data_IF_941996110442
#
_entry.id   IF_941996110442
#
_cell.length_a   1.000
_cell.length_b   1.000
_cell.length_c   1.000
_cell.angle_alpha   90.00
_cell.angle_beta   90.00
_cell.angle_gamma   90.00
#
_symmetry.space_group_name_H-M   'P 1'
#
loop_
_entity.id
_entity.type
_entity.pdbx_description
1 polymer ?
#
# COMPACT_ATOMS: atom_id res chain seq x y z
N UNK A 1 39.82 -3.82 29.29
CA UNK A 1 38.53 -2.91 29.60
C UNK A 1 37.81 -2.36 28.14
N UNK A 2 36.73 -2.91 28.25
CA UNK A 2 35.35 -2.85 27.35
C UNK A 2 35.68 -1.75 26.25
N UNK A 3 35.64 -1.30 25.23
CA UNK A 3 35.44 -0.18 24.15
C UNK A 3 34.63 -0.31 23.92
N UNK A 4 33.79 1.25 23.88
CA UNK A 4 32.30 1.04 23.40
C UNK A 4 32.25 2.20 22.27
N UNK A 5 31.61 1.53 20.97
CA UNK A 5 31.04 2.02 20.18
C UNK A 5 29.84 2.64 20.13
N UNK A 6 29.98 4.16 19.80
CA UNK A 6 28.90 4.93 19.64
C UNK A 6 28.60 5.33 18.73
N UNK A 7 27.04 5.46 18.01
CA UNK A 7 27.09 5.92 16.69
C UNK A 7 25.94 7.20 17.21
N UNK A 8 26.23 8.39 16.44
CA UNK A 8 25.98 9.78 16.88
C UNK A 8 25.12 10.28 14.96
N UNK A 9 24.10 10.85 15.38
CA UNK A 9 23.21 11.17 14.47
C UNK A 9 23.27 12.98 14.17
N UNK A 10 24.44 13.89 14.38
CA UNK A 10 24.50 15.04 14.64
C UNK A 10 25.23 14.94 16.17
N UNK A 11 24.42 15.83 16.75
CA UNK A 11 24.95 15.37 18.46
C UNK A 11 24.19 14.65 19.25
N UNK A 12 23.38 13.70 18.78
CA UNK A 12 22.79 12.53 19.50
C UNK A 12 23.38 11.28 19.40
N UNK A 13 23.37 10.70 20.61
CA UNK A 13 23.79 8.96 20.54
C UNK A 13 22.77 8.26 20.17
N UNK A 14 22.56 7.57 19.38
CA UNK A 14 21.35 6.92 18.40
C UNK A 14 21.90 5.29 18.53
N UNK A 15 22.80 4.68 19.13
CA UNK A 15 23.09 3.50 19.32
C UNK A 15 24.19 3.00 19.93
N UNK A 16 24.30 2.55 20.57
CA UNK A 16 25.62 1.85 21.42
C UNK A 16 26.21 0.33 21.73
N UNK A 17 27.40 0.20 21.11
CA UNK A 17 27.53 -1.54 21.44
C UNK A 17 29.10 -1.91 22.20
N UNK A 18 29.13 -2.46 23.24
CA UNK A 18 30.55 -2.83 24.14
C UNK A 18 31.52 -3.91 22.71
N UNK A 19 32.93 -3.75 22.33
CA UNK A 19 33.42 -4.29 21.46
C UNK A 19 33.81 -5.53 22.26
N UNK A 20 33.52 -6.79 21.26
CA UNK A 20 33.74 -8.41 21.45
C UNK A 20 34.89 -8.67 21.58
N UNK A 21 35.34 -9.66 22.33
CA UNK A 21 36.61 -10.78 22.06
C UNK A 21 37.25 -11.02 20.89
N UNK A 22 36.20 -10.82 19.53
CA UNK A 22 36.46 -10.71 18.45
C UNK A 22 37.71 -9.42 17.81
N UNK A 23 37.35 -8.47 18.75
CA UNK A 23 37.82 -6.73 18.73
C UNK A 23 36.64 -6.17 17.56
N UNK A 24 35.49 -6.64 17.74
CA UNK A 24 34.31 -6.43 16.47
C UNK A 24 33.53 -5.50 17.56
N UNK A 25 32.95 -4.32 17.16
CA UNK A 25 31.32 -3.81 17.64
C UNK A 25 30.47 -3.83 16.88
N UNK A 26 29.38 -4.16 16.92
CA UNK A 26 28.04 -4.16 16.18
C UNK A 26 26.86 -3.34 16.63
N UNK A 27 26.57 -2.24 16.08
CA UNK A 27 25.35 -1.31 16.49
C UNK A 27 24.41 -1.66 15.61
N UNK A 28 23.07 -1.56 16.34
CA UNK A 28 21.85 -1.64 15.42
C UNK A 28 21.22 -0.21 15.45
N UNK A 29 21.12 1.03 14.34
CA UNK A 29 20.53 2.00 14.74
C UNK A 29 18.59 1.51 13.81
N UNK A 30 17.62 1.99 14.60
CA UNK A 30 16.41 1.69 14.24
C UNK A 30 15.80 2.84 13.76
N UNK A 31 14.72 2.51 13.41
CA UNK A 31 13.92 4.05 13.25
C UNK A 31 14.51 4.66 11.55
N UNK A 32 15.23 4.11 10.53
CA UNK A 32 15.49 4.93 9.35
C UNK A 32 14.50 4.18 8.34
N UNK A 33 14.38 5.42 7.97
CA UNK A 33 13.32 5.23 6.13
C UNK A 33 13.81 4.38 5.62
N UNK A 34 12.55 3.29 5.11
CA UNK A 34 13.01 2.85 4.15
C UNK A 34 13.14 2.73 2.85
N UNK A 35 14.17 2.29 1.87
CA UNK A 35 14.45 2.86 0.55
C UNK A 35 15.04 4.42 0.66
N UNK A 36 15.89 4.49 1.33
CA UNK A 36 16.49 5.81 1.40
C UNK A 36 17.75 6.40 1.40
N UNK A 37 18.73 7.15 0.94
CA UNK A 37 19.65 7.31 0.90
C UNK A 37 20.24 8.21 2.15
N UNK A 38 21.63 7.06 2.86
CA UNK A 38 21.86 8.62 3.91
C UNK A 38 23.43 8.62 3.45
N UNK A 39 23.57 10.13 3.61
CA UNK A 39 25.04 10.32 2.50
C UNK A 39 26.46 10.13 3.59
N UNK A 40 27.44 10.32 3.43
CA UNK A 40 28.86 9.96 4.27
C UNK A 40 28.16 11.54 5.13
N UNK A 41 28.69 11.24 6.45
CA UNK A 41 28.79 11.99 7.58
C UNK A 41 27.36 12.36 8.36
N UNK A 42 26.20 11.65 7.77
CA UNK A 42 24.95 11.64 8.22
C UNK A 42 25.09 10.91 9.64
N UNK A 43 25.37 9.45 9.81
CA UNK A 43 26.25 8.91 11.14
C UNK A 43 27.72 9.30 10.75
N UNK A 44 28.22 9.27 12.18
CA UNK A 44 29.23 9.55 12.60
C UNK A 44 29.79 7.79 14.11
N UNK A 45 30.98 7.26 14.04
CA UNK A 45 31.25 6.94 15.14
C UNK A 45 32.45 7.13 15.82
N UNK A 46 32.50 6.64 17.42
CA UNK A 46 33.59 7.15 18.13
C UNK A 46 33.75 5.83 18.97
N UNK A 47 35.07 5.73 19.67
CA UNK A 47 35.14 4.74 20.53
C UNK A 47 35.35 5.59 21.97
N UNK A 48 34.34 5.04 22.67
CA UNK A 48 35.00 5.44 24.50
C UNK A 48 35.47 4.22 25.49
N UNK A 49 36.09 4.44 26.25
CA UNK A 49 36.96 3.70 27.01
C UNK A 49 37.50 4.56 28.39
N UNK A 50 37.93 4.25 29.45
CA UNK A 50 38.12 4.71 30.66
C UNK A 50 39.49 5.87 30.29
N UNK A 51 39.89 5.79 29.34
CA UNK A 51 41.05 7.12 28.64
C UNK A 51 40.44 8.15 28.07
N UNK A 52 38.69 7.97 27.74
CA UNK A 52 38.15 9.20 26.64
C UNK A 52 37.54 8.44 25.83
N UNK A 53 36.60 9.66 24.93
CA UNK A 53 36.42 9.26 22.93
C UNK A 53 37.20 9.74 22.33
N UNK A 54 37.25 8.63 21.18
CA UNK A 54 38.02 9.16 20.28
C UNK A 54 37.32 10.26 19.38
N UNK A 55 38.42 10.56 18.02
CA UNK A 55 37.39 11.52 17.31
C UNK A 55 36.85 10.80 16.63
N UNK A 56 35.28 11.40 16.05
CA UNK A 56 34.09 11.44 15.26
C UNK A 56 34.53 10.93 14.07
N UNK A 57 34.33 9.33 13.62
CA UNK A 57 34.77 9.56 11.65
C UNK A 57 33.09 8.81 11.69
N UNK A 58 32.97 9.88 10.35
CA UNK A 58 32.18 9.47 9.20
C UNK A 58 31.60 8.09 8.84
N UNK A 59 30.42 7.89 8.84
CA UNK A 59 30.28 6.20 8.38
C UNK A 59 30.15 6.89 6.99
N UNK A 60 30.31 5.84 5.95
CA UNK A 60 29.92 6.29 4.38
C UNK A 60 28.40 6.10 4.63
N UNK A 61 28.31 6.67 2.91
CA UNK A 61 26.79 6.54 2.51
C UNK A 61 26.33 5.23 2.27
N UNK A 62 24.92 5.34 2.76
CA UNK A 62 24.58 4.22 2.38
C UNK A 62 22.51 4.29 2.35
N UNK A 63 22.38 2.96 1.79
CA UNK A 63 20.82 2.78 1.19
C UNK A 63 20.18 1.93 2.27
N UNK A 64 19.44 2.11 2.52
CA UNK A 64 18.01 1.35 3.28
C UNK A 64 17.56 0.43 2.61
N UNK A 65 17.17 -1.08 2.85
CA UNK A 65 16.65 -1.66 1.95
C UNK A 65 14.65 -1.45 1.71
N UNK A 66 14.48 -1.28 0.69
CA UNK A 66 13.00 -1.31 0.42
C UNK A 66 12.05 -2.15 1.17
N UNK A 67 10.95 -2.16 1.49
CA UNK A 67 9.95 -2.88 2.46
C UNK A 67 8.99 -3.21 1.12
N UNK A 68 9.07 -4.79 1.16
CA UNK A 68 8.72 -5.51 -0.01
C UNK A 68 6.97 -5.06 0.10
N UNK A 69 5.85 -5.66 -0.62
CA UNK A 69 4.67 -5.88 -0.78
C UNK A 69 4.45 -7.37 -0.28
N UNK A 70 3.86 -7.98 0.88
CA UNK A 70 3.75 -9.28 1.07
C UNK A 70 2.07 -9.59 0.64
N UNK A 71 1.10 -9.22 0.73
CA UNK A 71 -0.31 -9.29 0.23
C UNK A 71 -0.81 -7.73 -0.45
N UNK A 72 -1.95 -8.36 -1.13
CA UNK A 72 -3.34 -7.02 -0.99
C UNK A 72 -4.16 -7.55 -1.26
N UNK A 73 -5.76 -6.88 -0.95
CA UNK A 73 -6.83 -7.40 -0.26
C UNK A 73 -7.94 -6.22 -1.33
N UNK A 74 -8.47 -6.61 -1.83
CA UNK A 74 -9.73 -5.62 -2.40
C UNK A 74 -10.96 -6.27 -1.56
N UNK A 75 -11.90 -4.97 -1.16
CA UNK A 75 -12.87 -4.65 -0.50
C UNK A 75 -14.12 -4.17 -1.07
N UNK A 76 -15.56 -4.18 -1.00
CA UNK A 76 -16.17 -5.57 -0.87
C UNK A 76 -15.55 -6.35 -2.04
N UNK A 77 -15.56 -7.64 -1.58
CA UNK A 77 -15.62 -9.23 -2.01
C UNK A 77 -16.47 -9.29 -3.54
N UNK A 78 -17.67 -8.51 -3.25
CA UNK A 78 -18.84 -8.95 -3.86
C UNK A 78 -19.46 -7.48 -3.84
N UNK A 79 -19.82 -7.17 -5.09
CA UNK A 79 -20.40 -5.38 -5.56
C UNK A 79 -21.58 -5.44 -6.11
N UNK A 80 -22.95 -4.98 -6.51
CA UNK A 80 -23.82 -4.74 -7.35
C UNK A 80 -24.00 -3.52 -7.79
N UNK A 81 -23.74 -3.35 -8.75
CA UNK A 81 -24.07 -1.78 -9.65
C UNK A 81 -25.27 -2.26 -10.67
N UNK A 82 -25.86 -0.95 -11.10
CA UNK A 82 -26.88 -1.04 -12.34
C UNK A 82 -26.17 -0.26 -13.55
N UNK A 83 -26.90 -0.58 -14.85
CA UNK A 83 -26.18 -0.32 -15.82
C UNK A 83 -25.72 1.42 -15.68
N UNK A 84 -25.06 1.54 -16.37
CA UNK A 84 -24.54 3.10 -16.31
C UNK A 84 -24.41 3.40 -15.26
N UNK A 85 -24.60 3.23 -14.10
CA UNK A 85 -23.95 3.29 -12.63
C UNK A 85 -22.99 3.06 -12.26
N UNK A 86 -22.58 3.44 -11.26
CA UNK A 86 -20.80 3.07 -10.86
C UNK A 86 -20.66 2.83 -9.27
N UNK A 87 -19.90 1.97 -8.72
CA UNK A 87 -19.49 1.20 -7.59
C UNK A 87 -17.92 1.49 -7.29
N UNK A 88 -17.59 1.29 -6.21
CA UNK A 88 -16.25 1.33 -5.53
C UNK A 88 -15.73 0.02 -4.96
N UNK A 89 -14.84 -0.48 -5.48
CA UNK A 89 -13.75 -1.57 -5.41
C UNK A 89 -12.59 -0.60 -4.28
N UNK A 90 -12.03 -0.86 -3.13
CA UNK A 90 -11.06 -0.44 -2.73
C UNK A 90 -9.69 -1.49 -2.15
N UNK A 91 -9.00 -1.32 -2.38
CA UNK A 91 -7.47 -2.26 -2.24
C UNK A 91 -6.72 -1.59 -1.44
N UNK A 92 -6.35 -2.82 -0.36
CA UNK A 92 -4.74 -2.54 0.82
C UNK A 92 -4.13 -3.29 0.60
N UNK A 93 -2.90 -2.57 0.48
CA UNK A 93 -1.80 -3.27 0.47
C UNK A 93 -1.40 -3.67 1.58
N UNK A 94 -0.91 -4.73 1.76
CA UNK A 94 0.42 -5.41 3.23
C UNK A 94 1.73 -5.55 2.44
N UNK A 95 2.50 -4.93 3.66
CA UNK A 95 2.17 -4.33 4.70
C UNK A 95 1.57 -2.64 4.62
N UNK A 96 1.32 -2.22 5.36
CA UNK A 96 1.14 -0.70 5.31
C UNK A 96 2.01 0.09 5.54
N UNK A 97 3.46 -0.45 5.80
CA UNK A 97 4.86 0.19 5.37
C UNK A 97 5.46 -0.13 4.26
N UNK A 98 5.04 -0.75 3.08
CA UNK A 98 5.77 -1.60 2.07
C UNK A 98 6.06 0.11 1.06
N UNK A 99 7.44 0.49 0.43
CA UNK A 99 7.78 1.17 0.16
C UNK A 99 7.05 1.59 -1.25
N UNK A 100 6.38 0.66 -2.26
CA UNK A 100 5.52 0.78 -3.26
C UNK A 100 4.23 0.07 -3.26
N UNK A 101 3.23 1.16 -2.93
CA UNK A 101 2.05 -0.14 -3.27
C UNK A 101 0.92 0.47 -4.37
N UNK A 102 2.05 0.99 -5.23
CA UNK A 102 1.06 1.18 -6.41
C UNK A 102 -0.07 -0.36 -6.79
N UNK A 103 -0.61 0.09 -7.20
CA UNK A 103 -1.95 -1.42 -7.69
C UNK A 103 -2.13 -1.15 -9.18
N UNK A 104 -2.54 -1.87 -9.82
CA UNK A 104 -3.59 -1.95 -11.09
C UNK A 104 -4.58 -2.51 -10.99
N UNK A 105 -5.83 -2.57 -11.76
CA UNK A 105 -7.17 -2.68 -11.15
C UNK A 105 -7.62 -3.38 -13.03
N UNK A 106 -8.21 -4.72 -13.41
CA UNK A 106 -8.59 -4.70 -14.51
C UNK A 106 -9.97 -5.47 -14.43
N UNK A 107 -10.97 -5.83 -15.38
CA UNK A 107 -12.00 -6.04 -15.16
C UNK A 107 -11.22 -7.70 -15.97
N UNK A 108 -12.56 -8.84 -15.93
CA UNK A 108 -12.38 -10.09 -16.89
C UNK A 108 -12.93 -9.99 -18.20
N UNK A 109 -14.71 -9.20 -17.75
CA UNK A 109 -15.05 -9.23 -19.23
C UNK A 109 -15.36 -7.42 -18.88
N UNK A 110 -15.01 -6.38 -19.73
CA UNK A 110 -15.08 -5.08 -20.03
C UNK A 110 -16.77 -4.65 -20.64
N UNK A 111 -17.08 -5.77 -21.04
CA UNK A 111 -18.60 -5.49 -21.68
C UNK A 111 -19.52 -5.76 -20.83
N UNK A 112 -19.07 -6.36 -19.71
CA UNK A 112 -20.03 -6.50 -18.60
C UNK A 112 -20.01 -4.96 -17.66
N UNK A 113 -18.76 -5.27 -17.24
CA UNK A 113 -18.27 -4.17 -16.09
C UNK A 113 -16.48 -3.26 -16.98
N UNK A 114 -16.39 -2.12 -16.49
CA UNK A 114 -15.58 -1.43 -16.75
C UNK A 114 -14.79 -1.16 -15.25
N UNK A 115 -13.14 -0.97 -15.07
CA UNK A 115 -13.10 -0.71 -13.87
C UNK A 115 -11.76 0.60 -14.11
N UNK A 116 -11.61 1.50 -13.31
CA UNK A 116 -10.62 2.64 -13.64
C UNK A 116 -9.66 2.12 -12.71
N UNK A 117 -7.94 3.08 -13.13
CA UNK A 117 -7.19 2.55 -11.87
C UNK A 117 -7.09 3.21 -10.82
N UNK A 118 -8.38 3.80 -10.07
CA UNK A 118 -8.36 3.90 -9.05
C UNK A 118 -9.61 2.92 -8.20
N UNK A 119 -9.72 2.47 -8.73
CA UNK A 119 -10.99 1.09 -8.33
C UNK A 119 -12.35 1.13 -8.43
N UNK A 120 -13.02 2.86 -9.23
CA UNK A 120 -14.27 2.71 -9.54
C UNK A 120 -14.65 1.77 -10.87
N UNK A 121 -15.45 1.18 -10.56
CA UNK A 121 -16.16 0.42 -11.56
C UNK A 121 -17.82 0.92 -12.13
N UNK A 122 -17.44 0.50 -13.31
CA UNK A 122 -18.83 0.93 -13.99
C UNK A 122 -19.18 0.08 -14.82
N UNK A 123 -20.41 -0.20 -14.08
CA UNK A 123 -21.55 -0.77 -15.09
C UNK A 123 -21.84 -0.67 -16.95
N UNK A 124 -21.87 -1.77 -17.50
CA UNK A 124 -21.74 -1.41 -19.08
C UNK A 124 -23.11 -2.68 -19.45
N UNK A 125 -23.46 -3.31 -19.40
CA UNK A 125 -24.13 -4.64 -19.37
C UNK A 125 -24.78 -5.36 -18.17
N UNK A 126 -25.79 -6.22 -18.40
CA UNK A 126 -26.26 -7.13 -17.17
C UNK A 126 -25.02 -8.07 -17.65
N UNK A 127 -24.79 -8.52 -16.45
CA UNK A 127 -24.33 -9.86 -16.08
C UNK A 127 -23.20 -10.10 -15.06
N UNK A 128 -22.24 -10.60 -14.78
CA UNK A 128 -21.27 -10.76 -14.23
C UNK A 128 -19.75 -11.08 -14.14
N UNK A 129 -19.11 -10.25 -14.40
CA UNK A 129 -17.77 -10.02 -14.16
C UNK A 129 -16.63 -10.23 -13.26
N UNK A 130 -15.31 -10.67 -13.14
CA UNK A 130 -14.80 -10.54 -11.98
C UNK A 130 -13.70 -9.42 -11.99
N UNK A 131 -13.50 -8.41 -10.92
CA UNK A 131 -12.98 -7.76 -11.24
C UNK A 131 -11.09 -7.86 -9.92
N UNK A 132 -9.95 -7.69 -10.57
CA UNK A 132 -8.74 -8.45 -10.31
C UNK A 132 -8.03 -6.71 -9.97
N UNK A 133 -7.29 -7.22 -8.44
CA UNK A 133 -6.16 -5.80 -8.21
C UNK A 133 -5.10 -6.72 -8.27
N UNK A 134 -3.91 -6.09 -8.72
CA UNK A 134 -2.42 -6.80 -8.57
C UNK A 134 -1.30 -4.93 -8.44
N UNK A 135 -0.49 -6.16 -7.29
CA UNK A 135 0.30 -4.94 -7.35
C UNK A 135 1.91 -5.09 -8.24
N UNK A 136 1.71 -3.58 -8.44
CA UNK A 136 3.23 -3.73 -8.93
C UNK A 136 4.79 -4.62 -8.68
N UNK A 137 4.75 -4.20 -7.19
CA UNK A 137 5.88 -4.80 -6.46
C UNK A 137 5.30 -6.01 -5.95
N UNK A 138 6.09 -7.34 -6.33
CA UNK A 138 5.52 -8.43 -6.06
C UNK A 138 4.66 -9.48 -6.73
N UNK A 139 4.22 -8.50 -7.76
CA UNK A 139 2.58 -8.87 -8.23
C UNK A 139 1.95 -10.12 -7.37
N UNK A 140 1.11 -9.28 -6.38
CA UNK A 140 0.53 -9.86 -5.50
C UNK A 140 -0.96 -9.64 -6.27
N UNK A 141 -2.09 -10.47 -6.06
CA UNK A 141 -3.43 -9.87 -6.42
C UNK A 141 -4.89 -10.55 -5.49
N UNK A 142 -5.31 -9.92 -5.55
CA UNK A 142 -6.74 -10.41 -5.29
C UNK A 142 -8.09 -10.00 -6.04
N UNK A 143 -9.14 -10.78 -5.39
CA UNK A 143 -10.48 -10.51 -6.66
C UNK A 143 -12.05 -9.94 -5.71
N UNK A 144 -12.49 -9.35 -6.56
CA UNK A 144 -13.75 -9.30 -6.12
C UNK A 144 -14.66 -9.58 -7.65
N UNK A 145 -16.36 -10.11 -7.27
CA UNK A 145 -17.16 -10.72 -8.15
C UNK A 145 -17.86 -9.21 -8.11
N UNK A 146 -18.45 -8.54 -9.25
CA UNK A 146 -19.28 -7.91 -9.90
C UNK A 146 -20.57 -7.96 -10.55
N UNK A 147 -21.75 -7.62 -10.04
CA UNK A 147 -23.21 -8.33 -10.55
C UNK A 147 -23.77 -6.85 -11.48
N UNK A 148 -23.76 -6.79 -12.48
CA UNK A 148 -24.57 -5.24 -12.85
C UNK A 148 -25.96 -5.98 -13.45
N UNK A 149 -26.90 -5.00 -13.24
CA UNK A 149 -28.35 -5.68 -12.96
C UNK A 149 -28.48 -4.31 -13.84
N UNK A 150 -29.31 -4.96 -14.79
CA UNK A 150 -30.66 -4.10 -15.26
C UNK A 150 -31.66 -3.12 -14.74
N UNK A 151 -31.49 -1.68 -15.23
CA UNK A 151 -32.38 -0.76 -14.42
C UNK A 151 -34.26 -0.97 -14.88
N UNK A 152 -35.02 -1.17 -14.26
CA UNK A 152 -36.34 -2.18 -14.27
C UNK A 152 -37.03 -0.10 -15.10
N UNK A 153 -37.22 0.09 -16.09
CA UNK A 153 -38.10 1.38 -15.53
C UNK A 153 -39.42 0.89 -15.62
N UNK A 154 -40.15 2.06 -14.35
CA UNK A 154 -41.04 1.79 -13.42
C UNK A 154 -41.93 1.46 -14.77
N UNK A 155 -43.27 0.43 -14.64
CA UNK A 155 -44.45 0.19 -15.20
C UNK A 155 -45.28 1.65 -15.19
N UNK A 156 -45.83 1.89 -16.88
CA UNK A 156 -46.49 3.16 -16.70
C UNK A 156 -47.82 2.50 -15.62
N UNK A 157 -47.93 3.91 -14.96
CA UNK A 157 -49.39 3.92 -14.33
C UNK A 157 -50.49 3.69 -15.16
N UNK A 158 -51.29 2.85 -15.00
CA UNK A 158 -52.10 2.51 -15.91
C UNK A 158 -53.30 4.43 -15.81
N UNK A 159 -53.65 4.61 -16.93
CA UNK A 159 -54.28 5.61 -17.61
C UNK A 159 -55.59 5.51 -16.80
N UNK A 160 -56.13 6.46 -16.24
CA UNK A 160 -57.19 6.46 -15.20
C UNK A 160 -58.33 6.52 -16.74
N UNK A 161 -59.28 5.50 -16.46
CA UNK A 161 -60.37 5.31 -16.66
C UNK A 161 -61.19 6.58 -16.47
N UNK A 162 -61.24 7.30 -17.95
CA UNK A 162 -62.41 8.59 -18.06
C UNK A 162 -63.98 8.02 -17.51
N UNK A 163 -64.46 8.86 -17.22
CA UNK A 163 -65.99 8.21 -16.09
C UNK A 163 -66.91 7.89 -18.01
N UNK A 164 -67.50 7.21 -17.95
CA UNK A 164 -68.75 6.73 -18.51
C UNK A 164 -69.64 7.64 -18.46
N UNK A 165 -69.75 8.67 -19.48
CA UNK A 165 -71.00 9.53 -19.50
C UNK A 165 -72.08 8.60 -20.34
N UNK A 166 -72.81 8.23 -19.49
CA UNK A 166 -74.24 7.62 -20.21
C UNK A 166 -75.20 8.71 -20.46
N UNK A 167 -75.66 9.25 -20.94
CA UNK A 167 -76.74 9.72 -21.86
C UNK A 167 -78.36 9.15 -21.19
#
# INVERSE_FOLDING_TARGET
MADTLKVYKGDDVVGTAERGEDGKAKVTVDGLDANTDYATGTYQVSFENENGESEKVDVQSFKTKAISVTGVTIAPKTASVDVDATTKLNSTVTPSTATNKSVSYTSSDEAVATVSSNGTVTGVAEGETTVSVTTQDGNKSDTATVTVNTVEEPEPEPEPEEPDTEE
#
